data_IF_927509892837
#
_entry.id   IF_927509892837
#
_cell.length_a   1.000
_cell.length_b   1.000
_cell.length_c   1.000
_cell.angle_alpha   90.00
_cell.angle_beta   90.00
_cell.angle_gamma   90.00
#
_symmetry.space_group_name_H-M   'P 1'
#
loop_
_entity.id
_entity.type
_entity.pdbx_description
1 polymer ?
#
# COMPACT_ATOMS: atom_id res chain seq x y z
N UNK A 1 11.03 -10.02 8.96
CA UNK A 1 12.66 -9.86 8.90
C UNK A 1 13.70 -8.91 8.72
N UNK A 2 13.58 -7.88 7.81
CA UNK A 2 14.35 -6.57 8.09
C UNK A 2 14.49 -5.91 9.43
N UNK A 3 13.32 -5.83 9.94
CA UNK A 3 13.42 -5.31 11.64
C UNK A 3 14.03 -6.39 12.66
N UNK A 4 14.26 -7.24 12.66
CA UNK A 4 15.00 -8.15 13.40
C UNK A 4 16.61 -8.17 12.55
N UNK A 5 17.12 -8.16 11.29
CA UNK A 5 18.20 -7.61 10.79
C UNK A 5 18.74 -6.46 11.11
N UNK A 6 17.79 -5.50 11.66
CA UNK A 6 18.60 -3.82 11.88
C UNK A 6 18.94 -4.34 13.31
N UNK A 7 17.56 -4.76 13.97
CA UNK A 7 17.98 -4.95 15.78
C UNK A 7 19.15 -5.56 16.12
N UNK A 8 19.41 -7.05 15.09
CA UNK A 8 20.92 -7.81 15.48
C UNK A 8 22.28 -6.87 15.10
N UNK A 9 21.93 -6.31 14.19
CA UNK A 9 23.18 -5.59 14.14
C UNK A 9 23.38 -4.28 14.64
N UNK A 10 22.19 -3.58 15.13
CA UNK A 10 22.60 -2.41 15.89
C UNK A 10 22.79 -2.74 17.68
N UNK A 11 22.63 -3.67 18.27
CA UNK A 11 22.90 -4.78 19.39
C UNK A 11 24.34 -5.24 19.14
N UNK A 12 24.35 -5.67 18.08
CA UNK A 12 26.10 -6.12 17.85
C UNK A 12 25.96 -8.16 17.87
N UNK A 13 24.60 -8.16 17.81
CA UNK A 13 24.49 -9.63 17.74
C UNK A 13 24.94 -10.20 16.37
N UNK A 14 24.93 -9.33 15.45
CA UNK A 14 25.30 -9.93 14.10
C UNK A 14 25.73 -8.88 13.22
N UNK A 15 27.18 -9.53 12.54
CA UNK A 15 27.24 -8.81 11.35
C UNK A 15 26.96 -8.13 10.40
N UNK A 16 26.73 -7.22 9.63
CA UNK A 16 26.18 -6.99 8.56
C UNK A 16 26.20 -7.99 7.29
N UNK A 17 27.29 -8.98 7.39
CA UNK A 17 27.02 -10.06 6.12
C UNK A 17 25.87 -11.21 6.71
N UNK A 18 26.26 -11.12 7.98
CA UNK A 18 24.97 -12.16 8.64
C UNK A 18 23.33 -11.48 8.06
N UNK A 19 23.28 -10.25 8.73
CA UNK A 19 21.67 -9.61 8.16
C UNK A 19 22.16 -9.76 6.98
N UNK A 20 22.73 -9.02 6.13
CA UNK A 20 22.55 -9.17 4.79
C UNK A 20 21.68 -10.86 3.96
N UNK A 21 22.34 -11.69 4.48
CA UNK A 21 21.67 -12.80 4.30
C UNK A 21 20.67 -13.27 4.97
N UNK A 22 20.08 -12.62 6.25
CA UNK A 22 19.30 -12.92 6.60
C UNK A 22 17.89 -12.44 5.72
N UNK A 23 17.88 -11.15 5.12
CA UNK A 23 17.31 -10.43 4.38
C UNK A 23 17.00 -10.83 2.92
N UNK A 24 18.49 -12.04 2.50
CA UNK A 24 18.34 -12.24 1.40
C UNK A 24 18.97 -11.39 0.55
N UNK A 25 19.61 -10.40 0.38
CA UNK A 25 20.45 -9.05 -0.38
C UNK A 25 22.03 -9.45 -0.30
N UNK A 26 22.35 -8.79 -1.19
CA UNK A 26 24.10 -8.56 -0.82
C UNK A 26 24.38 -8.08 0.02
N UNK A 27 25.65 -7.98 0.63
CA UNK A 27 26.08 -7.50 1.76
C UNK A 27 26.04 -5.73 1.45
N UNK A 28 26.58 -5.47 0.31
CA UNK A 28 26.56 -4.18 -0.16
C UNK A 28 25.60 -3.50 -0.44
N UNK A 29 24.10 -4.09 -0.93
CA UNK A 29 22.82 -3.25 -0.74
C UNK A 29 22.29 -3.43 0.46
N UNK A 30 22.30 -4.42 1.54
CA UNK A 30 22.11 -4.25 2.93
C UNK A 30 22.88 -3.11 3.46
N UNK A 31 24.09 -2.89 3.52
CA UNK A 31 25.29 -1.91 3.86
C UNK A 31 24.72 -0.36 3.04
N UNK A 32 24.32 -0.56 2.01
CA UNK A 32 23.60 0.69 1.69
C UNK A 32 22.39 1.23 2.50
N UNK A 33 21.35 0.16 2.48
CA UNK A 33 19.80 0.17 3.20
C UNK A 33 19.90 0.50 4.47
N UNK A 34 21.34 0.07 4.91
CA UNK A 34 20.91 -0.11 6.45
C UNK A 34 21.77 1.88 6.34
N UNK A 35 22.76 2.02 6.40
CA UNK A 35 23.17 3.99 6.40
C UNK A 35 22.31 4.68 6.16
N UNK A 36 20.99 4.34 5.09
CA UNK A 36 19.91 5.20 4.58
C UNK A 36 18.91 5.30 5.98
N UNK A 37 18.69 3.63 6.19
CA UNK A 37 17.60 3.45 7.60
C UNK A 37 18.42 4.62 8.86
N UNK A 38 19.86 4.00 9.12
CA UNK A 38 20.18 5.24 10.24
C UNK A 38 19.98 6.62 10.03
N UNK A 39 20.20 7.09 8.90
CA UNK A 39 19.80 8.76 8.07
C UNK A 39 18.13 8.98 8.95
N UNK A 40 17.43 7.99 8.62
CA UNK A 40 15.45 8.19 9.13
C UNK A 40 15.17 9.16 8.42
N UNK A 41 15.74 9.87 7.37
CA UNK A 41 14.94 10.48 6.46
C UNK A 41 13.64 10.55 6.07
N UNK A 42 12.55 11.18 6.74
CA UNK A 42 10.79 10.52 6.36
C UNK A 42 10.67 11.57 5.43
N UNK A 43 11.53 12.38 5.21
CA UNK A 43 10.86 13.28 3.86
C UNK A 43 10.62 12.53 2.33
N UNK A 44 11.77 11.84 2.62
CA UNK A 44 11.69 11.05 0.95
C UNK A 44 10.88 10.00 0.80
N UNK A 45 9.90 9.88 1.70
CA UNK A 45 8.92 8.51 1.64
C UNK A 45 7.68 9.91 0.80
N UNK A 46 7.60 8.73 -0.50
CA UNK A 46 6.35 9.93 -1.01
C UNK A 46 5.18 9.76 0.03
N UNK A 47 4.32 10.76 -0.62
CA UNK A 47 2.96 10.70 0.43
C UNK A 47 1.85 10.03 0.50
N UNK A 48 1.92 9.03 -1.01
CA UNK A 48 1.04 7.76 -1.40
C UNK A 48 1.00 7.03 -0.30
N UNK A 49 3.01 6.91 -0.05
CA UNK A 49 2.78 5.51 0.74
C UNK A 49 3.07 6.18 2.34
N UNK A 50 2.80 7.39 2.73
CA UNK A 50 2.66 7.92 4.11
C UNK A 50 1.50 7.26 4.65
N UNK A 51 0.64 7.49 3.61
CA UNK A 51 -1.24 7.22 3.61
C UNK A 51 -1.61 6.00 4.06
N UNK A 52 -0.83 4.59 3.68
CA UNK A 52 -1.05 3.50 3.93
C UNK A 52 -0.31 2.81 4.79
N UNK A 53 1.16 3.05 5.13
CA UNK A 53 2.04 2.81 5.66
C UNK A 53 1.63 3.23 7.49
N UNK A 54 1.54 2.37 8.24
CA UNK A 54 1.46 2.68 9.52
C UNK A 54 2.97 3.84 10.37
N UNK A 55 2.27 4.09 10.84
CA UNK A 55 3.81 5.13 11.27
C UNK A 55 4.93 4.84 11.70
N UNK A 56 4.74 3.72 12.80
CA UNK A 56 5.79 2.82 12.83
C UNK A 56 6.62 2.02 12.01
N UNK A 57 5.89 1.89 10.55
CA UNK A 57 6.55 0.98 9.84
C UNK A 57 7.67 2.16 8.86
N UNK A 58 7.36 3.56 8.55
CA UNK A 58 7.86 4.11 7.33
C UNK A 58 8.84 3.93 8.03
N UNK A 59 9.74 4.05 9.27
CA UNK A 59 10.88 4.08 9.40
C UNK A 59 12.29 2.69 8.87
N UNK A 60 11.32 1.98 8.42
CA UNK A 60 11.51 1.13 8.07
C UNK A 60 12.10 0.60 6.12
N UNK A 61 11.43 1.94 5.57
CA UNK A 61 10.85 2.30 4.43
C UNK A 61 12.60 3.13 3.82
N UNK A 62 12.49 4.19 4.93
CA UNK A 62 14.10 4.98 4.57
C UNK A 62 14.83 4.56 4.25
N UNK A 63 15.15 3.08 5.02
CA UNK A 63 16.54 2.64 4.09
C UNK A 63 16.30 2.02 2.43
N UNK A 64 15.15 1.98 1.83
CA UNK A 64 15.02 2.16 0.29
C UNK A 64 15.89 3.32 -0.20
N UNK A 65 16.67 3.11 -1.26
CA UNK A 65 16.89 3.99 -2.48
C UNK A 65 15.06 4.78 -3.16
N UNK A 66 15.51 6.27 -3.64
CA UNK A 66 14.32 7.24 -4.37
C UNK A 66 14.13 6.08 -5.04
N UNK A 67 15.01 5.59 -6.03
CA UNK A 67 14.44 4.37 -7.62
C UNK A 67 13.07 3.42 -6.55
N UNK A 68 13.67 3.05 -5.63
CA UNK A 68 12.93 1.58 -4.85
C UNK A 68 11.85 2.83 -4.39
N UNK A 69 11.47 3.26 -3.45
CA UNK A 69 10.49 4.25 -3.03
C UNK A 69 9.55 4.85 -4.41
N UNK A 70 9.90 5.56 -5.18
CA UNK A 70 9.22 5.44 -6.71
C UNK A 70 8.65 4.63 -7.33
N UNK A 71 9.34 3.47 -7.13
CA UNK A 71 8.53 1.99 -7.65
C UNK A 71 7.20 1.66 -7.49
N UNK A 72 7.90 1.38 -5.86
CA UNK A 72 6.57 1.07 -4.55
C UNK A 72 5.56 2.51 -4.95
N UNK A 73 5.89 3.48 -5.04
CA UNK A 73 4.50 4.47 -5.01
C UNK A 73 3.78 4.88 -6.64
N UNK A 74 4.41 4.00 -7.59
CA UNK A 74 3.95 4.20 -9.01
C UNK A 74 3.11 2.41 -8.68
N UNK A 75 3.60 1.44 -7.98
CA UNK A 75 2.13 0.47 -7.58
C UNK A 75 1.63 0.23 -6.73
N UNK A 76 1.65 1.34 -6.00
CA UNK A 76 0.56 1.70 -5.01
C UNK A 76 -0.57 2.46 -6.11
N UNK A 77 -0.33 3.25 -6.73
CA UNK A 77 -1.13 4.41 -7.00
C UNK A 77 -1.69 3.79 -8.42
N UNK A 78 -1.31 2.87 -9.37
CA UNK A 78 -2.02 2.29 -10.22
C UNK A 78 -2.78 0.99 -9.40
N UNK A 79 -2.52 0.37 -8.74
CA UNK A 79 -3.67 -0.48 -7.93
C UNK A 79 -4.63 0.31 -7.16
N UNK A 80 -4.14 1.67 -6.87
CA UNK A 80 -5.68 2.46 -6.09
C UNK A 80 -6.12 2.81 -7.30
N UNK A 81 -6.13 3.09 -8.78
CA UNK A 81 -6.58 3.52 -9.40
C UNK A 81 -7.53 2.40 -10.06
N UNK A 82 -6.97 0.99 -10.25
CA UNK A 82 -8.11 -0.28 -10.71
C UNK A 82 -8.97 -0.68 -10.08
N UNK A 83 -8.67 -0.79 -8.31
CA UNK A 83 -9.67 -1.02 -7.34
C UNK A 83 -11.00 0.34 -7.09
N UNK A 84 -10.10 1.58 -7.21
CA UNK A 84 -11.10 2.10 -7.52
C UNK A 84 -12.44 2.34 -8.65
N UNK A 85 -11.70 2.44 -9.93
CA UNK A 85 -12.38 2.09 -11.12
C UNK A 85 -13.52 0.78 -10.82
N UNK A 86 -12.60 -0.41 -10.51
CA UNK A 86 -13.66 -1.29 -10.10
C UNK A 86 -14.89 -1.19 -9.02
N UNK A 87 -14.59 -0.37 -8.23
CA UNK A 87 -15.84 -0.09 -6.89
C UNK A 87 -16.49 1.05 -7.60
N UNK A 88 -16.26 1.78 -8.28
CA UNK A 88 -16.71 2.60 -8.56
C UNK A 88 -18.03 2.73 -9.93
N UNK A 89 -17.71 1.26 -10.56
CA UNK A 89 -18.47 0.55 -11.68
C UNK A 89 -19.58 0.20 -10.90
N UNK A 90 -19.37 -0.87 -9.63
CA UNK A 90 -20.06 -1.48 -8.93
C UNK A 90 -21.16 -0.55 -8.35
N UNK A 91 -20.64 0.38 -8.09
CA UNK A 91 -21.75 1.56 -7.36
C UNK A 91 -22.53 1.83 -8.42
N UNK A 92 -22.49 2.32 -9.38
CA UNK A 92 -22.81 2.78 -10.32
C UNK A 92 -23.68 1.47 -11.28
N UNK A 93 -23.82 0.68 -11.21
CA UNK A 93 -24.33 -0.73 -11.95
C UNK A 93 -25.09 -1.09 -10.52
N UNK A 94 -25.18 -0.79 -9.51
CA UNK A 94 -26.26 -1.44 -8.66
C UNK A 94 -26.94 0.15 -7.78
N UNK A 95 -26.68 1.38 -8.49
CA UNK A 95 -27.52 2.21 -8.40
C UNK A 95 -28.75 1.97 -9.40
N UNK A 96 -28.18 1.97 -10.70
CA UNK A 96 -29.17 1.58 -11.56
C UNK A 96 -29.84 0.51 -11.47
N UNK A 97 -29.55 -0.50 -11.30
CA UNK A 97 -30.19 -1.75 -10.75
C UNK A 97 -31.61 -1.55 -9.39
N UNK A 98 -30.76 -0.32 -8.57
CA UNK A 98 -32.02 0.08 -7.65
C UNK A 98 -33.07 1.09 -8.63
N UNK A 99 -32.52 1.88 -8.87
CA UNK A 99 -33.24 2.57 -9.93
C UNK A 99 -34.72 2.04 -10.61
N UNK A 100 -34.01 0.95 -11.35
CA UNK A 100 -34.51 0.22 -12.12
C UNK A 100 -35.95 -1.24 -11.69
N UNK A 101 -35.96 -0.96 -10.60
CA UNK A 101 -36.49 -2.09 -9.60
C UNK A 101 -37.40 -0.93 -8.79
N UNK A 102 -37.25 -0.03 -7.99
CA UNK A 102 -38.37 1.07 -8.00
C UNK A 102 -39.18 1.90 -8.90
N UNK A 103 -38.34 1.78 -10.05
CA UNK A 103 -39.71 2.09 -11.36
C UNK A 103 -40.51 0.46 -11.33
N UNK A 104 -40.09 0.19 -11.33
CA UNK A 104 -41.03 -1.26 -11.54
C UNK A 104 -42.19 -1.87 -10.44
N UNK A 105 -41.67 -1.55 -9.09
CA UNK A 105 -42.48 -1.38 -8.06
C UNK A 105 -43.84 -0.30 -8.35
N UNK A 106 -42.90 1.33 -8.44
CA UNK A 106 -44.04 1.72 -8.98
C UNK A 106 -45.09 1.35 -10.12
N UNK A 107 -44.75 1.02 -10.98
CA UNK A 107 -45.58 0.54 -12.07
C UNK A 107 -46.36 -0.60 -11.83
N UNK A 108 -46.20 -1.25 -10.78
CA UNK A 108 -47.23 -2.15 -10.25
C UNK A 108 -48.14 -2.39 -10.04
N UNK A 109 -47.94 -0.85 -8.75
CA UNK A 109 -48.66 -0.44 -7.64
C UNK A 109 -49.69 0.15 -8.38
N UNK A 110 -49.53 1.09 -9.60
CA UNK A 110 -50.14 1.90 -10.36
C UNK A 110 -50.98 1.30 -10.78
N UNK A 111 -51.12 -0.31 -11.49
CA UNK A 111 -52.09 -1.27 -12.13
C UNK A 111 -52.88 -2.02 -11.17
N UNK A 112 -52.36 -1.93 -10.04
CA UNK A 112 -53.03 -3.23 -9.02
C UNK A 112 -54.47 -1.71 -8.70
N UNK A 113 -53.87 -0.13 -8.43
CA UNK A 113 -55.05 0.62 -7.90
C UNK A 113 -56.16 1.12 -9.58
N UNK A 114 -55.61 0.61 -10.68
CA UNK A 114 -57.06 0.24 -11.46
C UNK A 114 -57.45 -0.40 -11.78
N UNK A 115 -57.82 -1.73 -11.04
CA UNK A 115 -58.19 -2.76 -11.30
C UNK A 115 -59.26 -2.66 -10.46
#
# INVERSE_FOLDING_TARGET
MVKIAIDSVAKGYASHEQAAALVGLKTESWKQYYAKFQEGNLERIPEIIKAFAAARDLRYLTGFSDEQLNILAQALGSSLQQQLEYFLWRVLVAWDRQEKLEKLASAAETRCCQA
#
